data_IF_102133008502
#
_entry.id   IF_102133008502
#
_cell.length_a   1.000
_cell.length_b   1.000
_cell.length_c   1.000
_cell.angle_alpha   90.00
_cell.angle_beta   90.00
_cell.angle_gamma   90.00
#
_symmetry.space_group_name_H-M   'P 1'
#
loop_
_entity.id
_entity.type
_entity.pdbx_description
1 polymer ?
#
# COMPACT_ATOMS: atom_id res chain seq x y z
N UNK A 1 -46.62 -45.32 55.33
CA UNK A 1 -45.46 -45.68 55.40
C UNK A 1 -45.14 -46.79 54.32
N UNK A 2 -44.04 -46.68 53.90
CA UNK A 2 -42.42 -46.60 54.11
C UNK A 2 -41.88 -46.51 53.00
N UNK A 3 -41.03 -45.57 53.13
CA UNK A 3 -39.98 -44.68 52.16
C UNK A 3 -38.84 -45.67 51.93
N UNK A 4 -38.49 -45.51 50.25
CA UNK A 4 -37.41 -45.87 49.79
C UNK A 4 -37.03 -44.92 48.62
N UNK A 5 -35.74 -44.18 49.36
CA UNK A 5 -34.47 -43.19 48.61
C UNK A 5 -33.65 -44.07 48.05
N UNK A 6 -33.24 -43.90 46.67
CA UNK A 6 -32.67 -44.43 45.88
C UNK A 6 -31.50 -42.87 45.34
N UNK A 7 -30.57 -42.78 45.68
CA UNK A 7 -29.64 -42.23 45.16
C UNK A 7 -28.59 -42.53 43.93
N UNK A 8 -29.52 -41.63 43.03
CA UNK A 8 -28.52 -42.09 41.83
C UNK A 8 -27.16 -41.10 41.55
N UNK A 9 -26.04 -41.50 41.61
CA UNK A 9 -24.91 -40.92 41.70
C UNK A 9 -24.73 -40.91 39.91
N UNK A 10 -25.07 -39.78 39.42
CA UNK A 10 -24.26 -39.40 37.95
C UNK A 10 -22.94 -39.31 37.65
N UNK A 11 -22.37 -39.88 37.24
CA UNK A 11 -20.32 -39.37 37.30
C UNK A 11 -20.35 -38.85 35.67
N UNK A 12 -20.12 -37.63 35.56
CA UNK A 12 -20.05 -37.05 34.20
C UNK A 12 -18.27 -36.96 33.76
N UNK A 13 -18.46 -37.78 32.66
CA UNK A 13 -17.05 -38.23 32.03
C UNK A 13 -17.04 -36.69 31.15
N UNK A 14 -15.79 -35.71 31.95
CA UNK A 14 -14.96 -34.87 31.39
C UNK A 14 -13.85 -35.49 31.04
N UNK A 15 -13.87 -35.85 29.18
CA UNK A 15 -12.71 -36.01 28.66
C UNK A 15 -11.61 -34.38 28.57
N UNK A 16 -10.81 -34.74 29.46
CA UNK A 16 -9.46 -34.01 29.50
C UNK A 16 -8.32 -34.29 28.62
N UNK A 17 -9.05 -33.06 27.22
CA UNK A 17 -8.02 -32.90 26.46
C UNK A 17 -6.95 -32.42 26.84
N UNK A 18 -5.72 -33.41 26.63
CA UNK A 18 -4.09 -33.21 26.88
C UNK A 18 -4.00 -31.73 25.72
N UNK A 19 -3.82 -30.77 26.20
CA UNK A 19 -3.05 -29.90 25.52
C UNK A 19 -1.52 -29.93 25.93
N UNK A 20 -1.39 -30.30 24.58
CA UNK A 20 0.27 -30.76 24.28
C UNK A 20 0.88 -29.41 24.65
N UNK A 21 1.70 -29.54 25.95
CA UNK A 21 2.44 -28.08 26.49
C UNK A 21 3.45 -28.06 25.62
N UNK A 22 3.58 -26.96 25.06
CA UNK A 22 4.76 -26.69 23.83
C UNK A 22 6.64 -26.38 24.73
N UNK A 23 7.22 -27.36 24.84
CA UNK A 23 7.99 -27.48 26.05
C UNK A 23 9.06 -26.65 25.40
N UNK A 24 9.01 -25.38 24.43
CA UNK A 24 9.99 -24.25 24.41
C UNK A 24 9.98 -23.24 25.63
N UNK A 25 10.84 -23.14 26.63
CA UNK A 25 11.20 -22.51 27.18
C UNK A 25 10.99 -21.33 27.04
N UNK A 26 10.46 -20.45 27.93
CA UNK A 26 10.62 -18.82 27.39
C UNK A 26 11.64 -17.88 27.24
N UNK A 27 11.98 -17.67 26.13
CA UNK A 27 12.94 -16.82 25.87
C UNK A 27 13.87 -16.19 26.82
N UNK A 28 14.98 -16.10 27.61
CA UNK A 28 15.30 -15.42 28.89
C UNK A 28 15.55 -14.06 28.12
N UNK A 29 15.39 -13.13 28.67
CA UNK A 29 16.02 -11.70 28.52
C UNK A 29 17.04 -11.72 29.57
N UNK A 30 18.37 -11.55 28.84
CA UNK A 30 19.85 -11.23 29.12
C UNK A 30 20.31 -9.93 28.71
N UNK A 31 20.54 -9.30 30.00
CA UNK A 31 21.05 -8.13 29.82
C UNK A 31 22.29 -8.13 28.75
N UNK A 32 21.82 -7.19 27.52
CA UNK A 32 22.84 -6.98 25.92
C UNK A 32 23.41 -5.58 26.47
N UNK A 33 25.05 -5.83 25.86
CA UNK A 33 25.95 -4.82 25.48
C UNK A 33 25.01 -3.98 25.07
N UNK A 34 24.73 -2.43 25.25
CA UNK A 34 24.23 -1.18 24.67
C UNK A 34 25.21 -0.84 23.69
N UNK A 35 25.59 -1.16 22.44
CA UNK A 35 26.57 -1.23 21.51
C UNK A 35 26.07 -1.90 20.01
N UNK A 36 26.51 -1.39 19.05
CA UNK A 36 25.75 -1.57 17.74
C UNK A 36 26.17 -3.33 18.04
N UNK A 37 27.63 -3.39 17.49
CA UNK A 37 27.32 -4.92 17.79
C UNK A 37 26.73 -5.81 18.82
N UNK A 38 26.54 -5.76 19.60
CA UNK A 38 25.80 -6.26 20.98
C UNK A 38 24.48 -6.22 20.33
N UNK A 39 23.62 -5.23 19.97
CA UNK A 39 22.25 -5.28 19.65
C UNK A 39 21.81 -6.21 17.96
N UNK A 40 23.16 -6.02 16.96
CA UNK A 40 22.82 -6.98 16.01
C UNK A 40 23.19 -8.15 16.40
N UNK A 41 24.12 -8.82 17.20
CA UNK A 41 24.11 -9.91 17.59
C UNK A 41 22.72 -10.48 18.51
N UNK A 42 21.91 -9.60 18.82
CA UNK A 42 20.64 -10.05 19.23
C UNK A 42 19.77 -10.33 18.78
N UNK A 43 20.13 -9.30 17.40
CA UNK A 43 18.44 -9.38 16.39
C UNK A 43 19.30 -10.52 15.73
N UNK A 44 20.16 -11.59 15.93
CA UNK A 44 20.94 -12.32 14.81
C UNK A 44 20.19 -13.76 15.40
N UNK A 45 20.38 -13.60 16.59
CA UNK A 45 19.60 -14.82 17.91
C UNK A 45 18.25 -14.67 17.84
N UNK A 46 17.86 -14.12 17.97
CA UNK A 46 16.42 -13.64 18.39
C UNK A 46 15.80 -13.55 16.74
N UNK A 47 15.84 -12.79 15.62
CA UNK A 47 14.91 -13.02 14.64
C UNK A 47 15.07 -15.01 14.80
N UNK A 48 15.71 -15.22 14.88
CA UNK A 48 15.47 -16.90 14.49
C UNK A 48 14.81 -17.76 15.96
N UNK A 49 14.21 -16.51 17.08
CA UNK A 49 13.07 -16.78 17.74
C UNK A 49 11.50 -17.22 17.13
N UNK A 50 10.91 -18.65 17.52
CA UNK A 50 9.25 -19.13 17.18
C UNK A 50 8.86 -18.13 17.61
N UNK A 51 9.01 -16.37 18.42
CA UNK A 51 8.05 -16.06 18.95
C UNK A 51 7.92 -14.35 18.24
N UNK A 52 6.95 -14.44 17.78
CA UNK A 52 6.58 -13.21 17.28
C UNK A 52 6.71 -11.72 17.69
N UNK A 53 6.35 -11.80 19.25
CA UNK A 53 6.72 -10.85 19.95
C UNK A 53 7.73 -10.74 20.29
N UNK A 54 8.85 -11.44 20.45
CA UNK A 54 10.05 -11.27 20.94
C UNK A 54 10.90 -10.49 19.49
N UNK A 55 10.63 -11.11 18.22
CA UNK A 55 11.07 -10.76 17.31
C UNK A 55 10.71 -9.06 16.87
N UNK A 56 9.42 -8.52 17.14
CA UNK A 56 8.72 -7.14 17.11
C UNK A 56 9.46 -6.62 17.97
N UNK A 57 10.01 -7.01 19.18
CA UNK A 57 10.63 -6.31 20.36
C UNK A 57 11.58 -5.91 19.65
N UNK A 58 12.90 -6.54 18.88
CA UNK A 58 14.30 -6.97 19.07
C UNK A 58 14.17 -5.72 17.83
N UNK A 59 13.43 -5.69 16.48
CA UNK A 59 13.18 -4.99 15.73
C UNK A 59 12.79 -3.78 16.01
N UNK A 60 11.60 -3.40 17.11
CA UNK A 60 12.16 -1.90 17.41
C UNK A 60 12.88 -1.25 18.60
N UNK A 61 13.76 -2.46 19.25
CA UNK A 61 15.13 -2.03 20.06
C UNK A 61 16.27 -1.34 19.23
N UNK A 62 16.58 -1.97 18.06
CA UNK A 62 17.67 -0.90 17.06
C UNK A 62 17.47 0.21 16.85
N UNK A 63 15.95 0.10 16.26
CA UNK A 63 15.59 1.32 16.16
C UNK A 63 15.06 2.61 16.83
N UNK A 64 14.76 2.21 18.22
CA UNK A 64 14.53 3.14 19.01
C UNK A 64 15.83 3.76 19.77
N UNK A 65 17.03 2.33 20.01
CA UNK A 65 18.52 2.86 20.10
C UNK A 65 19.28 3.69 19.84
N UNK A 66 18.64 3.94 18.26
CA UNK A 66 19.48 4.52 17.35
C UNK A 66 20.25 5.59 17.07
N UNK A 67 19.95 6.92 18.19
CA UNK A 67 20.37 7.98 18.84
C UNK A 67 21.19 8.15 19.81
N UNK A 68 21.05 6.87 20.42
CA UNK A 68 22.43 6.57 21.55
C UNK A 68 23.24 6.16 21.23
N UNK A 69 23.59 5.24 19.65
CA UNK A 69 24.75 4.67 19.26
C UNK A 69 25.64 5.29 18.48
N UNK A 70 26.63 5.07 18.91
CA UNK A 70 27.84 5.50 17.64
C UNK A 70 27.47 5.45 16.41
N UNK A 71 27.62 7.09 15.57
CA UNK A 71 27.55 7.65 14.29
C UNK A 71 28.36 6.22 13.64
N UNK A 72 29.21 6.38 13.79
CA UNK A 72 30.08 5.97 12.80
C UNK A 72 30.28 4.56 12.44
N UNK A 73 29.63 3.82 13.61
CA UNK A 73 29.70 2.58 13.44
C UNK A 73 28.34 2.07 13.36
N UNK A 74 27.12 2.31 13.41
CA UNK A 74 25.96 2.05 12.56
C UNK A 74 25.94 2.32 11.19
N UNK A 75 26.81 3.49 10.29
CA UNK A 75 26.47 3.31 9.07
C UNK A 75 27.81 2.71 8.67
N UNK A 76 29.17 2.33 9.28
CA UNK A 76 29.71 1.54 8.87
C UNK A 76 29.55 -0.26 8.97
N UNK A 77 28.62 -0.47 10.26
CA UNK A 77 27.74 -2.23 10.40
C UNK A 77 26.72 -1.82 8.87
N UNK A 78 25.93 -1.32 9.18
CA UNK A 78 25.04 -1.12 7.25
C UNK A 78 25.62 -0.96 5.90
N UNK A 79 27.02 -0.15 5.96
CA UNK A 79 27.23 -0.39 4.82
C UNK A 79 28.43 -1.98 4.45
N UNK A 80 29.14 -2.39 5.34
CA UNK A 80 29.22 -4.30 5.44
C UNK A 80 28.28 -5.19 5.48
N UNK A 81 26.96 -4.74 6.09
CA UNK A 81 26.08 -5.78 5.93
C UNK A 81 25.67 -6.97 4.80
N UNK A 82 25.53 -8.10 4.77
CA UNK A 82 24.75 -8.94 3.46
C UNK A 82 24.04 -9.16 4.01
N UNK A 83 23.14 -10.02 5.16
CA UNK A 83 21.56 -10.26 5.34
C UNK A 83 21.30 -9.33 4.87
N UNK A 84 20.49 -9.30 4.15
CA UNK A 84 18.65 -8.13 3.84
C UNK A 84 18.06 -8.20 4.68
N UNK A 85 17.88 -8.76 5.84
CA UNK A 85 16.80 -8.99 7.20
C UNK A 85 18.14 -8.08 7.92
N UNK A 86 19.12 -8.18 8.05
CA UNK A 86 19.45 -7.42 8.95
C UNK A 86 20.23 -6.68 8.41
N UNK A 87 19.91 -5.96 7.19
CA UNK A 87 20.63 -4.66 6.38
C UNK A 87 19.14 -3.25 6.46
N UNK A 88 17.87 -4.37 6.42
CA UNK A 88 16.70 -3.36 7.06
C UNK A 88 16.98 -2.91 8.08
N UNK A 89 16.84 -3.57 9.46
CA UNK A 89 17.11 -3.50 10.72
C UNK A 89 18.08 -2.09 10.87
N UNK A 90 19.18 -2.11 10.48
CA UNK A 90 20.61 -1.34 9.77
C UNK A 90 20.05 0.26 9.47
N UNK A 91 19.29 0.35 8.47
CA UNK A 91 18.94 1.10 7.53
C UNK A 91 17.83 1.65 8.43
N UNK A 92 16.80 1.00 8.87
CA UNK A 92 15.77 1.48 9.54
C UNK A 92 16.22 2.24 11.18
N UNK A 93 17.14 1.99 11.68
CA UNK A 93 17.69 2.79 12.68
C UNK A 93 18.57 4.02 12.02
N UNK A 94 18.98 4.08 10.77
CA UNK A 94 19.58 5.50 10.32
C UNK A 94 18.42 6.40 10.15
N UNK A 95 17.74 5.60 9.18
CA UNK A 95 15.96 6.26 9.19
C UNK A 95 16.03 7.20 10.15
N UNK A 96 15.75 6.48 11.48
CA UNK A 96 15.35 6.65 12.70
C UNK A 96 15.62 7.84 12.99
N UNK A 97 17.28 7.76 12.87
CA UNK A 97 18.21 8.73 13.71
C UNK A 97 17.84 10.75 12.84
N UNK A 98 17.93 9.92 10.96
CA UNK A 98 17.20 11.41 10.44
C UNK A 98 15.98 11.78 10.48
N UNK A 99 14.68 11.20 11.06
CA UNK A 99 13.56 11.44 12.13
C UNK A 99 13.43 12.33 13.05
N UNK A 100 14.56 11.49 13.51
CA UNK A 100 14.84 12.40 14.87
C UNK A 100 15.61 13.63 14.84
N UNK A 101 16.04 13.95 13.64
CA UNK A 101 17.43 15.32 13.72
C UNK A 101 18.51 14.98 14.01
N UNK A 102 18.82 13.69 14.63
CA UNK A 102 20.16 13.41 14.87
C UNK A 102 21.39 13.00 14.40
N UNK A 103 20.86 12.76 12.88
CA UNK A 103 21.45 13.07 11.31
C UNK A 103 20.90 12.76 10.44
N UNK A 104 21.01 13.94 9.89
CA UNK A 104 19.82 14.64 8.56
C UNK A 104 20.49 13.93 7.53
N UNK A 105 22.03 13.49 7.21
CA UNK A 105 22.64 12.61 6.34
C UNK A 105 22.36 11.40 6.35
N UNK A 106 21.93 10.55 7.70
CA UNK A 106 21.76 9.21 7.73
C UNK A 106 20.49 8.84 6.70
N UNK A 107 19.19 9.42 6.27
CA UNK A 107 18.16 9.16 5.12
C UNK A 107 19.03 8.88 3.53
N UNK A 108 19.96 10.16 3.42
CA UNK A 108 21.00 9.31 1.86
C UNK A 108 22.22 8.91 2.21
N UNK A 109 22.32 8.39 3.05
CA UNK A 109 23.32 7.18 3.33
C UNK A 109 21.82 5.68 3.06
N UNK A 110 21.06 5.55 3.32
CA UNK A 110 20.27 4.64 2.94
C UNK A 110 19.49 4.85 1.78
N UNK A 111 19.31 5.94 1.45
CA UNK A 111 18.67 6.39 -0.21
C UNK A 111 19.78 5.49 -0.93
N UNK A 112 20.91 6.09 -1.14
CA UNK A 112 22.60 5.92 -1.95
C UNK A 112 22.50 4.39 -1.90
N UNK A 113 22.57 3.72 -0.71
CA UNK A 113 22.59 2.19 -0.81
C UNK A 113 21.35 1.58 -1.62
N UNK A 114 20.10 1.94 -0.74
CA UNK A 114 18.73 1.49 -1.60
C UNK A 114 18.92 1.27 -3.08
N UNK A 115 19.55 2.77 -4.20
CA UNK A 115 19.85 2.86 -4.93
C UNK A 115 21.11 1.91 -5.85
N UNK A 116 21.85 1.72 -5.30
CA UNK A 116 23.14 1.06 -5.79
C UNK A 116 23.95 -0.11 -5.48
N UNK A 117 23.18 -0.82 -4.13
CA UNK A 117 23.89 -2.20 -4.37
C UNK A 117 23.70 -2.98 -4.90
N UNK A 118 24.79 -3.78 -4.77
CA UNK A 118 24.65 -4.83 -5.87
C UNK A 118 23.84 -6.44 -5.82
N UNK A 119 23.16 -5.97 -4.40
CA UNK A 119 22.30 -7.17 -4.48
C UNK A 119 20.66 -6.59 -4.02
N UNK A 120 19.92 -7.21 -5.03
CA UNK A 120 18.87 -6.91 -5.15
C UNK A 120 18.25 -7.12 -3.82
N UNK A 121 18.26 -7.93 -3.12
CA UNK A 121 16.98 -8.25 -1.78
C UNK A 121 17.71 -7.64 -0.62
N UNK A 122 18.98 -6.74 -0.58
CA UNK A 122 19.82 -5.61 -0.26
C UNK A 122 18.86 -4.23 -0.47
N UNK A 123 19.16 -3.62 -1.71
CA UNK A 123 18.49 -2.85 -2.07
C UNK A 123 16.97 -3.07 -1.87
N UNK A 124 16.22 -3.66 -1.83
CA UNK A 124 14.79 -4.30 -1.55
C UNK A 124 14.59 -3.53 0.04
N UNK A 125 15.62 -4.53 0.87
CA UNK A 125 15.06 -4.69 2.23
C UNK A 125 15.31 -2.83 2.81
N UNK A 126 16.66 -2.28 1.85
CA UNK A 126 16.62 -1.14 2.39
C UNK A 126 15.34 0.14 1.64
N UNK A 127 14.77 -0.29 0.80
CA UNK A 127 13.78 0.61 0.26
C UNK A 127 12.41 0.08 1.60
N UNK A 128 12.30 -1.06 2.22
CA UNK A 128 11.72 -1.13 2.84
C UNK A 128 11.68 -0.98 4.26
N UNK A 129 13.26 -0.71 4.72
CA UNK A 129 13.06 0.11 5.95
C UNK A 129 12.98 1.58 5.66
N UNK A 130 12.56 2.26 5.07
CA UNK A 130 11.81 3.73 4.25
C UNK A 130 10.63 4.21 4.48
N UNK A 131 9.91 2.42 4.56
CA UNK A 131 8.36 2.80 4.36
C UNK A 131 8.03 3.41 5.52
N UNK A 132 6.49 4.37 5.67
CA UNK A 132 6.08 5.01 6.48
C UNK A 132 6.62 6.17 7.30
N UNK A 133 7.60 6.76 6.70
CA UNK A 133 8.31 7.68 6.87
C UNK A 133 8.52 8.85 6.27
N UNK A 134 9.20 9.94 7.01
CA UNK A 134 9.52 11.06 5.60
C UNK A 134 10.38 10.79 4.53
N UNK A 135 10.86 9.73 3.65
CA UNK A 135 11.47 9.39 3.31
C UNK A 135 11.20 10.06 1.67
N UNK A 136 9.71 9.99 0.97
CA UNK A 136 9.04 10.55 0.36
C UNK A 136 10.04 11.90 -0.26
N UNK A 137 9.79 12.95 0.67
CA UNK A 137 10.01 13.96 0.87
C UNK A 137 11.99 14.37 0.95
N UNK A 138 12.76 13.21 1.82
CA UNK A 138 14.13 13.66 1.77
C UNK A 138 14.82 13.05 0.27
N UNK A 139 13.99 12.23 -0.37
CA UNK A 139 15.16 10.82 -1.21
C UNK A 139 15.00 11.74 -2.98
N UNK A 140 14.02 12.37 -2.92
CA UNK A 140 14.07 13.23 -4.80
C UNK A 140 13.30 11.91 -5.34
N UNK A 141 14.45 11.91 -6.24
CA UNK A 141 14.04 10.96 -7.52
C UNK A 141 13.94 9.11 -7.10
N UNK A 142 14.24 9.30 -6.24
CA UNK A 142 14.70 7.74 -5.68
C UNK A 142 13.26 6.66 -6.58
N UNK A 143 12.52 6.92 -5.63
CA UNK A 143 11.06 5.99 -5.98
C UNK A 143 11.14 5.83 -7.44
N UNK A 144 11.32 6.89 -8.10
CA UNK A 144 11.13 6.87 -9.23
C UNK A 144 11.63 5.96 -10.52
N UNK A 145 12.91 6.12 -9.52
CA UNK A 145 14.28 5.25 -10.41
C UNK A 145 14.28 3.57 -9.76
N UNK A 146 13.28 3.74 -8.35
CA UNK A 146 13.76 2.30 -8.39
C UNK A 146 11.99 1.13 -8.65
N UNK A 147 11.41 1.84 -9.20
CA UNK A 147 10.01 1.66 -10.07
C UNK A 147 10.54 0.83 -11.18
N UNK A 148 11.80 1.18 -11.60
CA UNK A 148 12.36 0.97 -13.51
C UNK A 148 13.53 0.00 -12.95
N UNK A 149 14.04 -0.50 -11.53
CA UNK A 149 14.76 -1.25 -11.32
C UNK A 149 14.38 -2.55 -12.02
N UNK A 150 15.59 -3.17 -12.32
CA UNK A 150 15.68 -4.62 -13.03
C UNK A 150 14.95 -5.66 -12.21
N UNK A 151 15.34 -5.76 -10.91
CA UNK A 151 14.61 -6.32 -10.12
C UNK A 151 13.33 -6.31 -9.61
N UNK A 152 11.84 -7.32 -9.96
CA UNK A 152 10.76 -7.60 -9.83
C UNK A 152 10.12 -6.49 -8.58
N UNK A 153 11.49 -7.21 -7.32
CA UNK A 153 11.15 -7.08 -6.21
C UNK A 153 11.25 -5.95 -5.30
N UNK A 154 12.24 -4.93 -6.15
CA UNK A 154 12.71 -3.67 -5.72
C UNK A 154 11.62 -3.02 -6.07
N UNK A 155 11.00 -2.71 -7.48
CA UNK A 155 9.76 -2.26 -7.89
C UNK A 155 8.45 -2.28 -7.12
N UNK A 156 8.22 -3.55 -6.79
CA UNK A 156 7.13 -4.47 -5.87
C UNK A 156 7.32 -3.02 -4.31
N UNK A 157 8.60 -3.17 -3.79
CA UNK A 157 8.99 -2.32 -2.36
C UNK A 157 8.72 -0.76 -2.83
N UNK A 158 9.21 -0.21 -3.82
CA UNK A 158 8.95 1.09 -4.21
C UNK A 158 7.80 1.53 -4.31
N UNK A 159 6.89 0.36 -5.33
CA UNK A 159 5.18 0.61 -5.12
C UNK A 159 4.90 0.66 -3.66
N UNK A 160 5.03 -0.17 -3.12
CA UNK A 160 4.70 -0.27 -2.00
C UNK A 160 4.51 0.67 -0.74
N UNK A 161 5.90 1.16 -0.70
CA UNK A 161 6.37 2.89 -0.01
C UNK A 161 5.51 3.80 -0.53
N UNK A 162 5.00 4.14 -1.57
CA UNK A 162 4.76 5.18 -2.23
C UNK A 162 3.07 4.88 -2.07
N UNK A 163 2.96 3.86 -1.92
CA UNK A 163 1.30 3.70 -1.72
C UNK A 163 1.16 3.45 -0.46
N UNK A 164 2.07 3.18 0.76
CA UNK A 164 1.62 3.42 2.17
C UNK A 164 2.10 4.87 2.91
N UNK A 165 3.08 5.46 2.25
CA UNK A 165 3.60 6.19 2.47
C UNK A 165 2.44 7.35 2.68
N UNK A 166 1.74 7.50 1.29
CA UNK A 166 0.60 8.29 0.94
C UNK A 166 -0.36 7.61 1.89
N UNK A 167 -0.81 6.62 2.23
CA UNK A 167 -1.48 6.77 2.60
C UNK A 167 -1.55 7.20 4.10
N UNK A 168 -0.84 6.31 5.03
CA UNK A 168 -0.23 6.56 6.05
C UNK A 168 0.36 8.06 7.00
N UNK A 169 1.56 8.09 5.84
CA UNK A 169 1.72 9.67 6.29
C UNK A 169 1.26 10.52 6.10
N UNK A 170 0.24 10.36 4.55
CA UNK A 170 0.12 11.57 3.83
C UNK A 170 -1.38 11.74 3.91
N UNK A 171 -2.06 10.60 4.54
CA UNK A 171 -4.05 10.42 4.60
C UNK A 171 -4.22 10.62 3.03
N UNK A 172 -3.30 10.84 2.43
CA UNK A 172 -3.95 10.84 0.59
C UNK A 172 -4.62 12.08 0.66
N UNK A 173 -3.97 13.32 1.62
CA UNK A 173 -4.34 14.94 1.10
C UNK A 173 -3.02 15.26 0.59
N UNK A 174 -1.86 14.84 0.71
CA UNK A 174 -0.91 15.63 0.28
C UNK A 174 -0.26 15.70 -1.26
N UNK A 175 -0.52 16.61 -1.88
CA UNK A 175 -0.61 16.69 -3.10
C UNK A 175 0.33 16.12 -3.94
N UNK A 176 1.86 16.70 -3.67
CA UNK A 176 2.93 16.55 -3.81
C UNK A 176 3.63 15.28 -4.09
N UNK A 177 3.18 14.34 -2.83
CA UNK A 177 3.22 12.73 -2.68
C UNK A 177 2.56 12.24 -3.48
N UNK A 178 1.19 12.49 -4.40
CA UNK A 178 0.53 12.06 -4.71
C UNK A 178 0.71 12.15 -6.64
N UNK A 179 1.32 13.61 -6.61
CA UNK A 179 2.13 13.72 -7.99
C UNK A 179 3.58 12.84 -8.07
N UNK A 180 4.51 12.63 -6.63
CA UNK A 180 5.67 12.27 -7.13
C UNK A 180 5.17 10.43 -7.24
N UNK A 181 3.79 9.94 -6.67
CA UNK A 181 3.49 8.67 -6.99
C UNK A 181 2.98 8.31 -8.57
N UNK A 182 2.07 9.52 -9.05
CA UNK A 182 1.94 9.40 -10.28
C UNK A 182 3.24 9.41 -11.50
N UNK A 183 3.64 10.41 -10.72
CA UNK A 183 5.43 10.28 -11.65
C UNK A 183 5.60 9.25 -11.74
N UNK A 184 6.16 8.59 -10.95
CA UNK A 184 6.33 7.10 -10.27
C UNK A 184 5.84 6.36 -11.36
N UNK A 185 4.61 5.92 -11.18
CA UNK A 185 3.53 5.13 -11.56
C UNK A 185 3.73 5.30 -13.49
N UNK A 186 4.06 6.38 -13.92
CA UNK A 186 3.89 6.87 -15.02
C UNK A 186 5.54 6.33 -15.88
N UNK A 187 6.85 6.49 -14.93
CA UNK A 187 7.59 6.28 -14.91
C UNK A 187 8.08 4.58 -14.94
N UNK A 188 7.00 3.60 -14.38
CA UNK A 188 7.51 2.25 -13.79
C UNK A 188 7.45 1.24 -15.48
N UNK A 189 8.74 0.59 -15.30
CA UNK A 189 8.97 -0.24 -16.71
C UNK A 189 7.31 -1.38 -16.81
N UNK A 190 7.09 -1.72 -15.53
CA UNK A 190 6.31 -2.73 -15.62
C UNK A 190 4.73 -2.58 -15.15
N UNK A 191 3.99 -2.89 -16.05
CA UNK A 191 2.22 -2.11 -16.07
C UNK A 191 1.69 -2.81 -15.04
N UNK A 192 2.00 -3.65 -14.28
CA UNK A 192 1.61 -4.22 -12.85
C UNK A 192 1.80 -3.45 -11.80
N UNK A 193 2.96 -2.34 -12.08
CA UNK A 193 3.57 -1.46 -11.17
C UNK A 193 2.73 -0.17 -11.14
N UNK A 194 2.49 0.26 -12.22
CA UNK A 194 1.62 1.01 -12.75
C UNK A 194 0.30 0.88 -12.00
N UNK A 195 -0.31 -0.24 -12.67
CA UNK A 195 -1.49 -0.46 -12.65
C UNK A 195 -1.58 -0.30 -10.93
N UNK A 196 -0.84 -0.99 -10.10
CA UNK A 196 -0.89 -1.25 -8.53
C UNK A 196 -0.76 0.44 -8.24
N UNK A 197 -0.17 1.21 -8.32
CA UNK A 197 -0.11 2.19 -7.49
C UNK A 197 -1.47 3.09 -7.81
N UNK A 198 -1.77 2.99 -9.17
CA UNK A 198 -2.66 4.34 -9.50
C UNK A 198 -4.24 4.04 -8.92
N UNK A 199 -4.49 2.43 -8.54
CA UNK A 199 -5.52 2.03 -8.11
C UNK A 199 -5.51 1.77 -6.50
N UNK A 200 -4.19 2.04 -6.15
CA UNK A 200 -4.42 2.67 -4.51
C UNK A 200 -4.16 3.99 -4.02
N UNK A 201 -3.66 4.86 -4.87
CA UNK A 201 -3.59 6.61 -5.06
C UNK A 201 -4.58 7.47 -4.62
N UNK A 202 -4.86 8.36 -3.80
CA UNK A 202 -5.69 9.23 -3.56
C UNK A 202 -5.77 9.98 -4.82
N UNK A 203 -5.82 10.24 -5.62
CA UNK A 203 -6.37 11.72 -6.88
C UNK A 203 -6.75 12.84 -6.72
N UNK A 204 -7.50 13.19 -5.20
CA UNK A 204 -8.34 14.18 -4.74
C UNK A 204 -7.22 15.48 -4.97
N UNK A 205 -5.95 15.42 -4.44
CA UNK A 205 -5.09 16.83 -5.12
C UNK A 205 -4.18 17.05 -5.99
N UNK A 206 -3.97 15.68 -6.58
CA UNK A 206 -3.13 15.78 -7.65
C UNK A 206 -2.64 17.08 -8.67
N UNK A 207 -1.72 17.45 -9.15
CA UNK A 207 -1.30 18.68 -10.14
C UNK A 207 -2.56 18.53 -11.12
N UNK A 208 -2.27 19.68 -12.47
CA UNK A 208 -2.88 19.12 -13.64
C UNK A 208 -2.01 18.15 -14.14
N UNK A 209 -0.36 18.49 -14.28
CA UNK A 209 -0.20 17.85 -15.00
C UNK A 209 0.51 16.38 -14.73
N UNK A 210 -0.20 15.80 -13.47
CA UNK A 210 -0.11 14.52 -12.95
C UNK A 210 -1.56 13.94 -13.60
N UNK A 211 -2.81 15.15 -13.58
CA UNK A 211 -4.06 14.61 -14.02
C UNK A 211 -3.33 14.05 -15.64
N UNK A 212 -2.66 15.44 -16.89
CA UNK A 212 -2.09 14.85 -17.86
C UNK A 212 -1.87 13.54 -17.89
N UNK A 213 -0.73 13.66 -16.99
CA UNK A 213 0.12 12.19 -16.80
C UNK A 213 -0.75 10.80 -17.01
N UNK A 214 -1.90 10.71 -15.81
CA UNK A 214 -2.93 9.89 -15.58
C UNK A 214 -3.85 9.50 -17.09
N UNK A 215 -4.01 10.79 -17.71
CA UNK A 215 -4.58 10.68 -19.47
C UNK A 215 -4.00 10.21 -20.34
N UNK A 216 -2.98 10.65 -19.96
CA UNK A 216 -1.60 10.05 -21.36
C UNK A 216 -1.87 7.95 -21.34
N UNK A 217 -2.18 7.80 -19.84
CA UNK A 217 -1.98 6.14 -19.93
C UNK A 217 -2.86 5.47 -20.36
N UNK A 218 -4.44 6.27 -20.22
CA UNK A 218 -5.70 5.81 -21.51
C UNK A 218 -5.49 5.45 -22.48
N UNK A 219 -4.13 5.47 -23.23
CA UNK A 219 -3.56 4.89 -24.22
C UNK A 219 -2.36 3.91 -24.24
N UNK A 220 -2.54 3.50 -22.86
CA UNK A 220 -1.60 1.99 -22.56
C UNK A 220 -1.63 1.10 -23.31
N UNK A 221 -1.01 0.03 -24.20
CA UNK A 221 -1.34 -1.58 -24.98
C UNK A 221 -2.00 -2.43 -23.39
N UNK A 222 -1.29 -1.94 -22.30
CA UNK A 222 -2.02 -2.55 -21.19
C UNK A 222 -3.50 -2.77 -20.92
N UNK A 223 -4.43 -3.20 -20.78
CA UNK A 223 -5.73 -3.29 -20.56
C UNK A 223 -5.68 -2.75 -18.79
N UNK A 224 -4.95 -3.39 -18.03
CA UNK A 224 -5.25 -3.47 -16.42
C UNK A 224 -4.19 -1.75 -16.20
N UNK A 225 -3.10 -1.38 -16.70
CA UNK A 225 -3.26 0.05 -16.81
C UNK A 225 -4.46 1.05 -16.99
N UNK A 226 -5.09 0.62 -18.28
CA UNK A 226 -5.89 1.83 -18.77
C UNK A 226 -6.99 1.63 -17.93
N UNK A 227 -7.44 0.50 -17.22
CA UNK A 227 -8.07 0.37 -16.05
C UNK A 227 -7.89 1.33 -15.31
N UNK A 228 -6.48 1.00 -14.51
CA UNK A 228 -6.22 1.80 -13.10
C UNK A 228 -6.20 2.93 -13.39
N UNK A 229 -5.57 3.77 -14.75
CA UNK A 229 -5.81 5.26 -15.24
C UNK A 229 -7.30 5.73 -14.90
N UNK A 230 -8.10 4.94 -15.44
CA UNK A 230 -9.72 5.24 -15.76
C UNK A 230 -10.08 5.30 -14.37
N UNK A 231 -9.41 4.52 -13.11
CA UNK A 231 -10.51 4.84 -12.08
C UNK A 231 -9.52 5.78 -11.19
N UNK A 232 -8.16 6.11 -11.26
CA UNK A 232 -7.79 7.26 -10.65
C UNK A 232 -8.51 8.94 -11.20
N UNK A 233 -8.64 8.83 -12.80
CA UNK A 233 -9.09 9.90 -13.41
C UNK A 233 -10.72 9.99 -12.77
N UNK A 234 -11.08 9.02 -12.29
CA UNK A 234 -12.47 9.33 -11.48
C UNK A 234 -12.77 10.32 -10.44
N UNK A 235 -11.40 10.51 -9.72
CA UNK A 235 -11.04 10.87 -8.50
C UNK A 235 -10.28 11.91 -8.51
N UNK A 236 -9.92 12.89 -9.69
CA UNK A 236 -9.39 14.09 -10.22
C UNK A 236 -9.79 15.41 -8.92
N UNK A 237 -9.08 16.17 -8.83
CA UNK A 237 -9.98 17.82 -8.40
C UNK A 237 -10.70 18.10 -9.74
N UNK A 238 -11.92 19.00 -8.03
CA UNK A 238 -12.88 19.65 -9.29
C UNK A 238 -12.23 20.33 -10.55
N UNK A 239 -10.66 21.38 -10.69
CA UNK A 239 -10.99 22.09 -11.42
C UNK A 239 -9.75 20.72 -13.24
N UNK A 240 -10.06 19.98 -12.70
CA UNK A 240 -9.82 18.27 -14.05
C UNK A 240 -10.76 17.62 -14.27
N UNK A 241 -12.32 17.90 -13.52
CA UNK A 241 -12.97 16.88 -13.91
C UNK A 241 -13.52 16.93 -15.13
N UNK A 242 -14.08 18.11 -15.87
CA UNK A 242 -14.55 18.27 -17.21
C UNK A 242 -14.03 17.07 -18.11
N UNK A 243 -11.91 18.13 -17.85
CA UNK A 243 -11.38 17.82 -18.72
C UNK A 243 -10.51 15.97 -18.64
N UNK A 244 -10.99 15.67 -17.88
CA UNK A 244 -11.01 13.61 -17.29
C UNK A 244 -12.34 13.07 -18.00
N UNK A 245 -13.92 13.67 -17.37
CA UNK A 245 -14.75 13.24 -18.06
C UNK A 245 -14.94 13.43 -19.76
N UNK A 246 -14.52 14.13 -20.13
CA UNK A 246 -14.19 14.40 -22.18
C UNK A 246 -13.18 13.57 -22.25
N UNK A 247 -12.05 12.91 -21.52
CA UNK A 247 -11.35 11.57 -22.22
C UNK A 247 -11.89 10.67 -21.84
N UNK A 248 -12.32 10.14 -20.96
CA UNK A 248 -13.24 9.08 -20.36
C UNK A 248 -14.32 8.47 -21.39
N UNK A 249 -15.19 9.96 -21.60
CA UNK A 249 -16.26 9.66 -22.90
C UNK A 249 -15.63 9.08 -24.04
N UNK A 250 -14.56 10.00 -24.65
CA UNK A 250 -14.16 9.52 -25.56
C UNK A 250 -13.34 8.29 -26.13
N UNK A 251 -12.67 7.69 -24.88
CA UNK A 251 -12.23 6.55 -25.03
C UNK A 251 -13.61 5.19 -24.69
N UNK A 252 -14.04 5.34 -24.23
CA UNK A 252 -15.36 4.37 -24.23
C UNK A 252 -15.58 3.78 -25.40
N UNK A 253 -15.70 4.36 -26.51
CA UNK A 253 -16.24 3.40 -27.95
C UNK A 253 -15.08 2.94 -28.14
N UNK A 254 -13.68 2.98 -28.23
CA UNK A 254 -12.98 2.45 -28.78
C UNK A 254 -11.93 1.63 -27.83
N UNK A 255 -12.85 1.30 -26.75
CA UNK A 255 -11.95 0.54 -25.63
C UNK A 255 -12.64 -1.15 -25.89
N UNK A 256 -11.72 -2.58 -26.41
CA UNK A 256 -11.88 -3.50 -26.30
C UNK A 256 -12.33 -4.02 -25.04
N UNK A 257 -11.73 -4.04 -23.93
CA UNK A 257 -11.94 -4.43 -22.93
C UNK A 257 -13.21 -4.30 -21.85
N UNK A 258 -13.81 -5.16 -21.60
CA UNK A 258 -14.89 -4.72 -20.89
C UNK A 258 -15.03 -4.37 -19.44
N UNK A 259 -13.90 -4.99 -19.06
CA UNK A 259 -13.38 -4.49 -16.95
C UNK A 259 -13.15 -2.92 -17.04
N UNK A 260 -12.15 -2.32 -18.73
CA UNK A 260 -12.03 -1.01 -18.78
C UNK A 260 -13.50 -0.18 -18.93
N UNK A 261 -14.12 -0.34 -19.85
CA UNK A 261 -15.79 -0.54 -20.08
C UNK A 261 -16.72 0.10 -18.64
N UNK A 262 -16.48 -1.31 -17.92
CA UNK A 262 -17.45 -1.08 -16.72
C UNK A 262 -16.57 -0.02 -15.82
N UNK A 263 -15.34 0.39 -15.78
CA UNK A 263 -14.52 1.30 -14.98
C UNK A 263 -15.00 2.70 -15.36
N UNK A 264 -14.80 2.52 -16.96
CA UNK A 264 -15.33 3.93 -17.48
C UNK A 264 -16.61 4.60 -17.42
N UNK A 265 -17.72 3.84 -16.59
CA UNK A 265 -19.11 4.04 -16.72
C UNK A 265 -18.53 4.58 -14.61
N UNK A 266 -18.00 3.65 -14.02
CA UNK A 266 -17.77 4.09 -12.78
C UNK A 266 -17.60 5.32 -12.57
N UNK A 267 -16.06 5.90 -13.69
CA UNK A 267 -15.98 7.06 -13.20
C UNK A 267 -15.95 8.43 -14.15
N UNK A 268 -17.60 7.91 -15.15
CA UNK A 268 -18.15 9.00 -15.51
C UNK A 268 -19.20 9.50 -14.43
N UNK A 269 -19.76 8.21 -14.01
CA UNK A 269 -20.77 8.50 -12.66
C UNK A 269 -20.04 9.20 -11.52
N UNK A 270 -18.78 9.16 -11.05
CA UNK A 270 -18.25 9.47 -9.66
C UNK A 270 -17.76 10.58 -10.66
N UNK A 271 -17.31 11.61 -11.60
CA UNK A 271 -17.36 12.78 -11.81
C UNK A 271 -18.15 13.59 -12.20
N UNK A 272 -19.32 13.03 -12.62
CA UNK A 272 -20.25 13.86 -12.65
C UNK A 272 -21.99 14.07 -11.74
N UNK A 273 -21.61 12.85 -11.01
CA UNK A 273 -22.61 12.74 -10.01
C UNK A 273 -23.82 12.79 -10.76
N UNK A 274 -25.05 13.31 -10.13
CA UNK A 274 -26.38 13.62 -11.49
C UNK A 274 -26.30 14.17 -11.99
N UNK A 275 -25.65 14.48 -12.28
CA UNK A 275 -25.30 15.10 -13.88
C UNK A 275 -24.88 14.50 -15.20
N UNK A 276 -24.44 13.32 -14.46
CA UNK A 276 -23.52 11.80 -15.03
C UNK A 276 -24.37 11.30 -15.55
N UNK A 277 -26.01 11.25 -15.50
CA UNK A 277 -27.06 10.52 -15.97
C UNK A 277 -27.27 10.42 -17.20
N UNK A 278 -27.53 11.61 -17.75
CA UNK A 278 -27.24 12.12 -19.34
C UNK A 278 -26.31 11.58 -20.52
N UNK A 279 -25.04 11.42 -19.66
CA UNK A 279 -23.73 10.27 -20.34
C UNK A 279 -24.05 9.05 -20.43
N UNK A 280 -24.57 8.51 -19.05
CA UNK A 280 -25.18 6.97 -18.67
C UNK A 280 -26.05 6.39 -19.73
N UNK A 281 -26.76 7.28 -20.33
CA UNK A 281 -27.76 7.02 -20.76
C UNK A 281 -27.20 6.57 -22.53
N UNK A 282 -26.01 7.52 -22.79
CA UNK A 282 -25.94 7.86 -23.76
C UNK A 282 -24.69 6.77 -24.07
N UNK A 283 -24.20 5.94 -23.43
CA UNK A 283 -23.34 4.97 -23.37
C UNK A 283 -23.97 3.54 -23.29
N UNK A 284 -25.09 3.71 -22.05
CA UNK A 284 -25.95 2.59 -22.39
C UNK A 284 -26.44 2.00 -23.48
N UNK A 285 -26.73 3.18 -24.41
CA UNK A 285 -27.19 2.88 -25.53
C UNK A 285 -26.71 2.22 -26.64
N UNK A 286 -24.95 2.66 -26.41
CA UNK A 286 -23.63 2.36 -27.19
C UNK A 286 -23.31 1.10 -27.17
N UNK A 287 -23.57 0.28 -25.52
CA UNK A 287 -23.49 -1.17 -25.59
C UNK A 287 -24.15 -1.31 -24.77
N UNK A 288 -25.56 -2.68 -25.40
CA UNK A 288 -26.12 -3.42 -24.47
C UNK A 288 -25.59 -4.17 -23.77
N UNK A 289 -24.59 -4.56 -23.82
CA UNK A 289 -24.10 -5.52 -23.03
C UNK A 289 -23.41 -5.09 -21.78
N UNK A 290 -23.43 -3.81 -21.61
CA UNK A 290 -23.28 -3.61 -19.87
C UNK A 290 -24.25 -2.44 -19.80
N UNK A 291 -25.57 -2.58 -20.83
CA UNK A 291 -26.73 -1.99 -20.18
C UNK A 291 -27.27 -1.99 -18.69
N UNK A 292 -26.97 -2.96 -18.06
CA UNK A 292 -27.40 -3.44 -16.73
C UNK A 292 -26.44 -2.52 -15.35
N UNK A 293 -25.13 -2.53 -16.03
CA UNK A 293 -24.31 -1.75 -15.04
C UNK A 293 -24.14 -0.29 -15.30
N UNK A 294 -24.82 0.52 -16.69
CA UNK A 294 -24.96 1.76 -16.98
C UNK A 294 -26.61 1.58 -15.80
N UNK A 295 -27.43 0.94 -16.03
CA UNK A 295 -28.77 1.39 -15.75
C UNK A 295 -28.62 1.51 -13.86
N UNK A 296 -28.06 0.38 -13.42
CA UNK A 296 -27.40 0.38 -11.92
C UNK A 296 -27.28 1.76 -11.41
N UNK A 297 -26.06 2.08 -12.44
CA UNK A 297 -25.21 3.68 -12.37
C UNK A 297 -26.43 4.53 -12.17
N UNK A 298 -27.25 4.80 -13.20
CA UNK A 298 -28.79 5.65 -13.07
C UNK A 298 -29.70 5.98 -12.38
N UNK A 299 -29.87 4.84 -11.73
CA UNK A 299 -30.65 4.20 -10.52
C UNK A 299 -30.52 5.01 -9.40
N UNK A 300 -29.04 4.67 -9.11
CA UNK A 300 -28.61 5.33 -7.44
C UNK A 300 -28.21 6.67 -7.39
N UNK A 301 -27.78 7.21 -9.14
CA UNK A 301 -27.90 8.57 -9.18
C UNK A 301 -28.70 9.24 -8.68
N UNK A 302 -29.70 8.60 -9.68
CA UNK A 302 -31.63 9.19 -9.09
C UNK A 302 -31.78 9.66 -7.77
N UNK A 303 -31.07 8.47 -7.14
CA UNK A 303 -31.36 8.80 -5.30
C UNK A 303 -30.83 9.83 -5.23
N UNK A 304 -30.05 11.05 -5.46
CA UNK A 304 -29.58 12.16 -4.94
C UNK A 304 -29.04 11.72 -4.03
N UNK A 305 -28.08 10.88 -3.56
CA UNK A 305 -27.62 10.78 -2.39
C UNK A 305 -26.11 11.71 -2.82
N UNK A 306 -25.82 12.17 -1.71
CA UNK A 306 -24.27 13.45 -1.65
C UNK A 306 -22.94 12.70 -1.64
N UNK A 307 -23.13 11.65 -1.10
CA UNK A 307 -21.87 10.78 -0.55
C UNK A 307 -21.74 9.42 -1.58
N UNK A 308 -20.19 9.44 -2.22
CA UNK A 308 -19.85 8.65 -3.05
C UNK A 308 -20.13 7.16 -2.24
N UNK A 309 -20.07 7.23 -0.92
CA UNK A 309 -19.95 5.88 -0.54
C UNK A 309 -21.21 5.70 -0.69
N UNK A 310 -22.08 5.93 0.24
CA UNK A 310 -23.56 6.07 -0.12
C UNK A 310 -23.87 5.15 -1.46
N UNK A 311 -24.09 5.87 -2.61
CA UNK A 311 -24.32 5.60 -3.53
C UNK A 311 -23.14 4.16 -4.38
N UNK A 312 -22.17 3.92 -4.22
CA UNK A 312 -21.51 2.66 -4.02
C UNK A 312 -21.88 1.41 -3.23
N UNK A 313 -22.55 1.73 -1.47
CA UNK A 313 -23.65 0.64 -1.33
C UNK A 313 -24.32 0.46 -1.85
N UNK A 314 -25.29 1.59 -2.17
CA UNK A 314 -26.75 1.20 -2.94
C UNK A 314 -26.51 0.27 -4.02
N UNK A 315 -25.61 0.56 -4.92
CA UNK A 315 -25.26 -0.19 -6.07
C UNK A 315 -25.16 -1.67 -6.02
N UNK A 316 -24.08 -1.77 -4.97
CA UNK A 316 -23.77 -2.91 -4.62
C UNK A 316 -25.25 -3.89 -3.96
N UNK A 317 -26.03 -3.05 -3.18
CA UNK A 317 -27.62 -3.82 -2.84
C UNK A 317 -28.44 -4.50 -3.88
N UNK A 318 -28.54 -3.15 -5.12
CA UNK A 318 -29.03 -3.58 -6.05
C UNK A 318 -28.56 -4.87 -6.78
N UNK A 319 -27.31 -4.44 -7.27
CA UNK A 319 -26.74 -5.93 -7.34
C UNK A 319 -26.98 -7.63 -6.64
N UNK A 320 -27.19 -7.36 -5.66
CA UNK A 320 -27.12 -8.47 -4.78
C UNK A 320 -29.11 -8.77 -4.82
N UNK A 321 -29.79 -7.19 -5.29
CA UNK A 321 -31.06 -8.24 -5.55
C UNK A 321 -31.47 -9.20 -6.09
N UNK A 322 -32.10 -10.31 -5.44
CA UNK A 322 -32.91 -11.56 -6.43
C UNK A 322 -33.56 -11.00 -7.73
#
# INVERSE_FOLDING_TARGET
MTRLCLTLTLAALLASGAHAASTHAPPALRASTCSVRGLMDDLRRGLGSGSPAYQRYLRALLREAAVTLPDAELKDAFARETDPVMAEHLAAALVARAEREADPEAMDVVAQRASRDADPAVRAATLRAMRRTGALERTGDLYERMVRDESPQVRQEAATNLIEDNAHVYAGQYGPAADTAVTAAAAASDPAVTARILDNLSTEKISPGSAERITSLLRSDDASVRKAAVNALGGVPAEQMQGARESLLAMYREEPDEGVRKALLQSVAQLGFEGAIADLQRLRDLDPRLAQEADAWIQVLGMGLQEWSLLLREKQRLQQAP
#
